data_IF_718559401136
#
_entry.id   IF_718559401136
#
_cell.length_a   1.000
_cell.length_b   1.000
_cell.length_c   1.000
_cell.angle_alpha   90.00
_cell.angle_beta   90.00
_cell.angle_gamma   90.00
#
_symmetry.space_group_name_H-M   'P 1'
#
loop_
_entity.id
_entity.type
_entity.pdbx_description
1 polymer ?
#
# COMPACT_ATOMS: atom_id res chain seq x y z
N UNK A 1 -18.65 -17.82 10.04
CA UNK A 1 -17.22 -17.25 10.10
C UNK A 1 -16.76 -16.45 11.19
N UNK A 2 -14.86 -16.16 11.41
CA UNK A 2 -14.75 -16.16 12.28
C UNK A 2 -13.83 -14.73 12.56
N UNK A 3 -13.70 -13.97 13.76
CA UNK A 3 -14.08 -12.46 13.40
C UNK A 3 -12.36 -12.10 12.92
N UNK A 4 -12.32 -11.73 11.54
CA UNK A 4 -11.00 -11.50 11.02
C UNK A 4 -10.87 -9.49 11.39
N UNK A 5 -11.17 -8.98 12.67
CA UNK A 5 -10.91 -7.62 13.32
C UNK A 5 -9.36 -7.83 13.60
N UNK A 6 -8.62 -6.57 12.84
CA UNK A 6 -7.45 -6.14 12.80
C UNK A 6 -6.51 -7.62 12.03
N UNK A 7 -7.02 -8.42 11.21
CA UNK A 7 -6.20 -9.45 10.45
C UNK A 7 -4.98 -8.43 9.24
N UNK A 8 -4.59 -9.47 8.77
CA UNK A 8 -3.64 -8.91 7.48
C UNK A 8 -4.03 -10.01 6.14
N UNK A 9 -3.48 -9.27 5.10
CA UNK A 9 -3.79 -9.87 3.82
C UNK A 9 -2.75 -9.34 2.36
N UNK A 10 -3.52 -10.17 1.56
CA UNK A 10 -2.39 -9.82 0.19
C UNK A 10 -3.50 -10.18 -1.22
N UNK A 11 -2.91 -10.11 -2.18
CA UNK A 11 -4.27 -10.17 -3.33
C UNK A 11 -2.70 -11.36 -4.14
N UNK A 12 -3.17 -12.62 -4.09
CA UNK A 12 -2.67 -14.01 -4.88
C UNK A 12 -2.33 -13.61 -6.04
N UNK A 13 -1.10 -14.59 -6.64
CA UNK A 13 -0.78 -13.95 -8.00
C UNK A 13 -2.01 -14.61 -9.14
N UNK A 14 -3.01 -15.61 -8.58
CA UNK A 14 -4.00 -15.93 -9.43
C UNK A 14 -5.29 -15.07 -9.37
N UNK A 15 -5.16 -13.74 -8.63
CA UNK A 15 -6.19 -12.86 -8.24
C UNK A 15 -7.05 -13.01 -7.01
N UNK A 16 -6.86 -14.33 -5.85
CA UNK A 16 -7.36 -14.56 -5.05
C UNK A 16 -6.91 -13.85 -4.00
N UNK A 17 -7.86 -13.38 -3.25
CA UNK A 17 -8.06 -12.26 -2.45
C UNK A 17 -7.43 -13.44 -0.77
N UNK A 18 -6.34 -12.97 -0.19
CA UNK A 18 -6.06 -14.23 1.29
C UNK A 18 -6.05 -13.09 2.14
N UNK A 19 -6.72 -13.49 3.23
CA UNK A 19 -6.79 -12.83 4.81
C UNK A 19 -5.97 -13.95 5.71
N UNK A 20 -5.27 -13.31 6.27
CA UNK A 20 -4.85 -14.10 7.84
C UNK A 20 -4.82 -13.20 8.94
N UNK A 21 -5.15 -13.84 10.19
CA UNK A 21 -4.97 -13.85 11.51
C UNK A 21 -6.42 -12.87 11.54
N UNK A 22 -6.53 -12.33 12.83
CA UNK A 22 -7.25 -11.82 13.48
C UNK A 22 -7.55 -12.03 14.83
N UNK A 23 -8.97 -11.73 15.36
CA UNK A 23 -8.93 -11.58 16.65
C UNK A 23 -9.50 -12.75 17.39
N UNK A 24 -9.26 -13.50 18.32
CA UNK A 24 -10.08 -14.40 19.20
C UNK A 24 -9.70 -15.72 18.03
N UNK A 25 -10.29 -16.46 18.11
CA UNK A 25 -10.04 -17.89 17.36
C UNK A 25 -9.98 -17.37 15.40
N UNK A 26 -10.07 -16.37 15.29
CA UNK A 26 -9.39 -16.20 14.32
C UNK A 26 -8.16 -15.84 13.67
N UNK A 27 -7.70 -15.80 15.51
CA UNK A 27 -5.87 -15.39 14.66
C UNK A 27 -4.81 -16.27 14.56
N UNK A 28 -5.54 -17.60 14.29
CA UNK A 28 -4.80 -18.61 13.31
C UNK A 28 -5.40 -18.88 12.30
N UNK A 29 -6.44 -18.30 11.69
CA UNK A 29 -7.36 -18.45 10.95
C UNK A 29 -6.71 -18.04 9.36
N UNK A 30 -7.06 -18.35 8.05
CA UNK A 30 -6.74 -18.27 6.84
C UNK A 30 -8.29 -17.96 6.32
N UNK A 31 -8.22 -16.86 5.40
CA UNK A 31 -9.50 -16.77 4.58
C UNK A 31 -8.91 -16.53 3.19
N UNK A 32 -10.47 -17.20 2.57
CA UNK A 32 -9.93 -17.22 0.79
C UNK A 32 -11.08 -16.36 0.26
N UNK A 33 -10.76 -15.21 -0.55
CA UNK A 33 -11.72 -14.43 -1.41
C UNK A 33 -11.80 -14.81 -2.86
N UNK A 34 -12.34 -15.79 -3.64
CA UNK A 34 -12.33 -15.78 -4.83
C UNK A 34 -13.17 -14.97 -5.84
N UNK A 35 -12.85 -13.62 -6.86
CA UNK A 35 -13.28 -12.98 -7.31
C UNK A 35 -14.29 -13.70 -8.64
N UNK A 36 -15.50 -13.35 -8.73
CA UNK A 36 -16.28 -13.94 -9.62
C UNK A 36 -16.81 -12.96 -10.78
N UNK A 37 -17.68 -13.84 -11.47
CA UNK A 37 -18.09 -12.85 -12.55
C UNK A 37 -19.42 -12.00 -12.06
N UNK A 38 -19.70 -10.75 -13.00
CA UNK A 38 -20.91 -9.94 -12.40
C UNK A 38 -21.75 -11.16 -12.76
N UNK A 39 -22.47 -10.34 -11.79
CA UNK A 39 -23.81 -11.90 -11.13
C UNK A 39 -24.07 -12.82 -10.27
N UNK A 40 -22.55 -13.39 -10.24
CA UNK A 40 -22.71 -14.56 -9.63
C UNK A 40 -22.84 -14.12 -8.09
N UNK A 41 -22.79 -15.05 -7.05
CA UNK A 41 -22.42 -14.85 -5.52
C UNK A 41 -21.45 -15.04 -5.27
N UNK A 42 -20.21 -14.28 -4.87
CA UNK A 42 -18.77 -14.50 -3.82
C UNK A 42 -18.98 -14.64 -2.70
N UNK A 43 -18.25 -15.11 -2.08
CA UNK A 43 -18.46 -15.40 -0.01
C UNK A 43 -16.82 -15.65 0.06
N UNK A 44 -16.70 -15.44 0.99
CA UNK A 44 -15.33 -15.65 1.41
C UNK A 44 -15.56 -17.12 2.22
N UNK A 45 -13.89 -17.73 1.54
CA UNK A 45 -14.10 -19.36 2.03
C UNK A 45 -13.09 -19.26 3.52
N UNK A 46 -13.34 -20.48 4.24
CA UNK A 46 -12.33 -21.05 5.05
C UNK A 46 -11.15 -21.59 4.69
N UNK A 47 -10.00 -21.34 5.09
CA UNK A 47 -9.17 -22.15 4.26
C UNK A 47 -8.78 -23.58 5.19
N UNK A 48 -8.33 -24.80 4.77
CA UNK A 48 -8.01 -25.94 5.56
C UNK A 48 -6.79 -25.74 6.44
N UNK A 49 -5.60 -24.93 6.00
CA UNK A 49 -4.60 -24.82 6.79
C UNK A 49 -4.67 -23.62 7.55
N UNK A 50 -4.05 -23.23 8.83
CA UNK A 50 -3.96 -22.46 10.10
C UNK A 50 -2.63 -21.97 10.15
N UNK A 51 -2.09 -20.82 10.52
CA UNK A 51 -1.20 -20.10 10.98
C UNK A 51 -0.61 -20.54 11.95
N UNK A 52 0.89 -21.07 12.29
CA UNK A 52 1.19 -21.43 13.49
C UNK A 52 1.31 -20.78 15.18
N UNK A 53 1.48 -19.29 14.50
CA UNK A 53 1.32 -18.87 15.54
C UNK A 53 -0.20 -17.82 15.54
N UNK A 54 -0.44 -17.27 16.39
CA UNK A 54 -2.01 -16.03 16.92
C UNK A 54 -0.98 -14.58 16.05
N UNK A 55 -2.11 -14.42 14.80
CA UNK A 55 -1.51 -12.99 13.84
C UNK A 55 -2.91 -11.84 14.14
N UNK A 56 -2.64 -11.47 15.61
CA UNK A 56 -3.56 -10.29 15.53
C UNK A 56 -2.38 -9.13 15.36
N UNK A 57 -3.09 -7.74 14.60
CA UNK A 57 -2.13 -6.71 14.07
C UNK A 57 -0.91 -7.12 14.16
N UNK A 58 -0.87 -7.97 12.62
CA UNK A 58 0.51 -8.39 11.93
C UNK A 58 0.05 -8.21 10.48
N UNK A 59 1.19 -7.78 9.91
CA UNK A 59 1.52 -7.04 7.98
C UNK A 59 1.73 -9.05 7.66
N UNK A 60 1.49 -9.08 6.43
CA UNK A 60 1.26 -9.29 5.39
C UNK A 60 2.31 -8.68 3.97
N UNK A 61 3.26 -9.44 3.40
CA UNK A 61 3.87 -9.50 2.09
C UNK A 61 4.04 -10.37 0.98
N UNK A 62 3.27 -10.03 0.15
CA UNK A 62 3.79 -11.36 -1.09
C UNK A 62 5.34 -11.33 -1.35
N UNK A 63 5.76 -12.38 -1.76
CA UNK A 63 7.33 -12.29 -2.19
C UNK A 63 7.21 -12.71 -3.68
N UNK A 64 8.44 -12.64 -3.90
CA UNK A 64 9.04 -13.06 -5.10
C UNK A 64 8.44 -14.48 -6.00
N UNK A 65 8.32 -15.55 -5.02
CA UNK A 65 8.27 -16.63 -4.91
C UNK A 65 6.60 -16.96 -5.13
N UNK A 66 5.60 -16.21 -4.79
CA UNK A 66 4.14 -16.50 -4.84
C UNK A 66 3.93 -16.45 -2.91
N UNK A 67 4.64 -17.06 -2.39
CA UNK A 67 4.98 -17.06 -1.05
C UNK A 67 3.99 -15.55 -0.32
N UNK A 68 3.72 -16.16 0.96
CA UNK A 68 3.12 -14.45 2.00
C UNK A 68 3.68 -14.92 2.86
N UNK A 69 5.12 -13.83 3.20
CA UNK A 69 5.16 -13.63 4.73
C UNK A 69 4.50 -12.85 5.41
N UNK A 70 4.11 -13.40 6.74
CA UNK A 70 3.18 -12.79 7.88
C UNK A 70 4.19 -12.43 9.00
N UNK A 71 3.85 -11.05 9.21
CA UNK A 71 5.51 -10.48 10.06
C UNK A 71 4.51 -9.83 11.85
N UNK A 72 5.17 -10.42 12.36
CA UNK A 72 4.39 -9.88 14.07
C UNK A 72 3.02 -10.33 14.25
N UNK A 73 2.23 -9.16 15.29
CA UNK A 73 1.55 -9.72 15.57
C UNK A 73 1.65 -9.41 17.38
N UNK A 74 -0.19 -9.10 18.20
CA UNK A 74 0.19 -9.05 19.28
C UNK A 74 0.87 -10.26 20.26
N UNK A 75 1.91 -9.87 20.63
CA UNK A 75 2.32 -10.70 21.49
C UNK A 75 3.29 -11.48 20.88
N UNK A 76 3.51 -11.49 19.52
CA UNK A 76 4.16 -12.46 18.12
C UNK A 76 5.45 -11.80 17.58
N UNK A 77 6.25 -11.65 18.41
CA UNK A 77 7.57 -10.87 17.99
C UNK A 77 8.29 -12.76 16.78
N UNK A 78 7.53 -12.90 15.77
CA UNK A 78 8.27 -14.06 14.84
C UNK A 78 7.47 -13.58 13.51
N UNK A 79 7.87 -14.41 12.82
CA UNK A 79 7.16 -14.58 11.25
C UNK A 79 6.80 -15.70 10.79
N UNK A 80 6.14 -16.23 9.47
CA UNK A 80 5.79 -17.20 9.27
C UNK A 80 5.44 -17.60 7.41
N UNK A 81 4.92 -18.06 7.06
CA UNK A 81 5.03 -18.36 5.89
C UNK A 81 3.74 -18.88 5.18
N UNK A 82 3.18 -18.43 4.37
CA UNK A 82 1.84 -18.93 3.75
C UNK A 82 2.53 -19.41 2.06
N UNK A 83 1.96 -20.53 1.74
CA UNK A 83 1.84 -21.94 2.23
C UNK A 83 2.94 -22.30 2.98
N UNK A 84 2.94 -23.08 4.03
CA UNK A 84 3.67 -23.24 5.25
C UNK A 84 5.14 -24.08 4.21
N UNK A 85 6.24 -23.93 4.62
CA UNK A 85 7.62 -24.57 4.17
C UNK A 85 7.39 -26.18 4.22
N UNK A 86 7.06 -25.99 5.55
CA UNK A 86 7.10 -27.68 5.82
C UNK A 86 5.82 -28.30 6.57
N UNK A 87 5.99 -29.37 7.11
CA UNK A 87 4.21 -29.90 7.74
C UNK A 87 4.65 -29.74 9.39
N UNK A 88 5.80 -29.48 9.63
CA UNK A 88 5.91 -28.86 11.50
C UNK A 88 5.78 -27.58 11.61
N UNK A 89 4.98 -26.50 10.89
CA UNK A 89 5.26 -25.35 10.70
C UNK A 89 6.37 -24.53 11.62
N UNK A 90 6.77 -23.84 10.20
CA UNK A 90 8.38 -23.11 10.85
C UNK A 90 7.97 -21.50 11.08
N UNK A 91 7.33 -21.63 12.69
CA UNK A 91 7.66 -20.11 12.93
C UNK A 91 9.56 -19.65 13.58
N UNK A 92 9.95 -18.28 12.68
CA UNK A 92 10.66 -18.00 12.86
C UNK A 92 10.30 -16.44 13.93
N UNK A 93 11.89 -16.79 14.73
CA UNK A 93 11.95 -15.23 15.58
C UNK A 93 12.38 -14.01 15.03
N UNK A 94 11.71 -13.26 15.29
CA UNK A 94 12.39 -11.74 14.31
C UNK A 94 12.83 -11.01 15.88
N UNK A 95 14.01 -11.07 16.22
CA UNK A 95 14.52 -10.12 17.71
C UNK A 95 14.00 -8.48 17.71
N UNK A 96 14.58 -8.21 16.46
CA UNK A 96 14.11 -7.12 15.92
C UNK A 96 12.35 -6.31 15.93
N UNK A 97 11.72 -7.31 16.88
CA UNK A 97 10.29 -7.06 17.06
C UNK A 97 9.95 -6.82 18.25
N UNK A 98 10.96 -7.46 19.27
CA UNK A 98 10.97 -7.44 20.64
C UNK A 98 11.78 -6.16 20.66
N UNK A 99 12.79 -5.99 20.36
CA UNK A 99 13.76 -4.60 20.36
C UNK A 99 12.64 -3.21 20.35
N UNK A 100 12.09 -3.27 19.35
CA UNK A 100 10.87 -2.47 19.21
C UNK A 100 9.94 -2.53 19.52
N UNK A 101 9.61 -3.01 20.53
CA UNK A 101 8.22 -2.97 21.50
C UNK A 101 8.66 -1.86 22.74
N UNK A 102 8.00 -0.94 22.82
CA UNK A 102 8.01 -0.11 24.04
C UNK A 102 7.57 -0.48 25.87
N UNK A 103 7.23 -1.48 25.59
CA UNK A 103 6.82 -2.42 27.28
C UNK A 103 4.98 -2.28 27.47
N UNK A 104 4.72 -1.14 26.25
CA UNK A 104 3.46 -1.09 26.46
C UNK A 104 2.36 -2.35 25.93
N UNK A 105 1.25 -2.81 26.24
CA UNK A 105 0.39 -3.96 26.17
C UNK A 105 0.40 -3.72 24.24
N UNK A 106 0.35 -2.37 23.97
CA UNK A 106 -0.17 -2.22 22.66
C UNK A 106 1.31 -2.24 21.35
N UNK A 107 2.76 -1.97 22.74
CA UNK A 107 4.01 -2.30 22.01
C UNK A 107 4.49 -0.98 21.17
N UNK A 108 3.57 -0.35 20.35
CA UNK A 108 3.83 0.66 19.48
C UNK A 108 4.49 0.38 18.18
N UNK A 109 4.65 -0.69 17.87
CA UNK A 109 5.28 -1.62 16.62
C UNK A 109 4.25 -2.84 16.19
N UNK A 110 3.25 -2.41 16.51
CA UNK A 110 2.18 -3.47 16.14
C UNK A 110 1.94 -2.84 14.47
N UNK A 111 1.43 -4.09 13.32
CA UNK A 111 1.23 -3.52 12.44
C UNK A 111 2.78 -2.77 11.54
N UNK A 112 3.59 -3.99 12.18
CA UNK A 112 5.18 -3.31 11.47
C UNK A 112 4.71 -3.28 9.83
N UNK A 113 5.86 -2.31 9.68
CA UNK A 113 5.18 -2.10 8.19
C UNK A 113 6.57 -2.46 7.18
N UNK A 114 5.88 -3.50 6.39
CA UNK A 114 7.28 -4.24 5.56
C UNK A 114 6.85 -3.90 3.90
N UNK A 115 8.09 -3.67 3.54
CA UNK A 115 8.02 -3.52 1.97
C UNK A 115 9.05 -4.91 1.21
N UNK A 116 8.85 -5.43 0.30
CA UNK A 116 9.62 -5.83 -0.66
C UNK A 116 10.40 -5.14 -1.67
N UNK A 117 11.64 -4.77 -0.95
CA UNK A 117 13.04 -4.50 -1.93
C UNK A 117 13.14 -5.18 -3.54
N UNK A 118 13.72 -4.25 -4.30
CA UNK A 118 13.97 -5.04 -5.39
C UNK A 118 15.36 -5.69 -5.64
N UNK A 119 15.84 -6.22 -4.43
CA UNK A 119 16.97 -7.08 -4.23
C UNK A 119 16.07 -8.54 -3.42
N UNK A 120 15.19 -8.53 -3.74
CA UNK A 120 14.41 -9.47 -2.65
C UNK A 120 14.09 -9.72 -1.34
N UNK A 121 14.36 -8.83 -0.48
CA UNK A 121 15.11 -8.55 0.47
C UNK A 121 13.57 -7.93 1.12
N UNK A 122 13.35 -7.81 2.54
CA UNK A 122 12.24 -6.81 3.13
C UNK A 122 12.83 -5.54 3.74
N UNK A 123 12.29 -4.58 3.66
CA UNK A 123 12.66 -3.11 4.10
C UNK A 123 10.86 -3.96 5.20
N UNK A 124 11.52 -3.43 6.77
CA UNK A 124 10.86 -3.99 8.13
C UNK A 124 11.20 -2.45 8.78
N UNK A 125 10.02 -1.90 9.12
CA UNK A 125 9.64 -0.81 9.93
C UNK A 125 8.89 -1.04 10.97
N UNK A 126 9.05 -0.92 12.27
CA UNK A 126 8.14 -1.12 13.38
C UNK A 126 8.50 0.07 14.61
N UNK A 127 7.88 0.59 15.69
CA UNK A 127 7.94 1.96 16.56
C UNK A 127 8.52 3.03 15.45
N UNK A 128 10.14 3.35 15.39
CA UNK A 128 10.51 4.14 14.87
C UNK A 128 11.95 4.11 14.17
N UNK A 129 12.22 2.06 14.49
CA UNK A 129 13.75 1.64 13.75
C UNK A 129 13.32 0.72 12.71
N UNK A 130 14.20 0.65 11.85
CA UNK A 130 13.48 0.05 10.51
C UNK A 130 15.21 -0.92 10.18
N UNK A 131 14.83 -1.84 9.51
CA UNK A 131 16.16 -2.65 9.17
C UNK A 131 15.89 -3.54 7.68
N UNK A 132 16.77 -3.80 7.52
CA UNK A 132 16.79 -4.61 5.82
C UNK A 132 16.54 -6.31 5.93
N UNK A 133 15.76 -7.05 5.80
CA UNK A 133 15.62 -8.48 6.17
C UNK A 133 15.70 -9.10 5.30
N UNK A 134 16.35 -9.90 5.28
CA UNK A 134 16.99 -11.65 4.37
C UNK A 134 16.01 -12.31 5.02
N UNK A 135 14.78 -12.79 4.45
CA UNK A 135 14.05 -13.70 5.06
C UNK A 135 14.46 -14.99 4.73
N UNK A 136 14.88 -15.50 3.53
CA UNK A 136 15.87 -16.52 2.89
C UNK A 136 16.79 -16.99 3.97
N UNK A 137 17.16 -16.34 4.85
CA UNK A 137 18.63 -16.24 5.48
C UNK A 137 18.15 -15.93 7.51
N UNK A 138 17.09 -15.82 7.15
CA UNK A 138 16.98 -15.60 8.73
C UNK A 138 17.56 -14.51 9.56
N UNK A 139 17.85 -13.58 8.56
CA UNK A 139 18.97 -12.32 8.84
C UNK A 139 19.06 -10.98 8.32
N UNK A 140 18.86 -10.30 9.54
CA UNK A 140 19.45 -8.71 9.24
C UNK A 140 19.94 -8.24 8.55
N UNK A 141 20.04 -7.62 7.90
CA UNK A 141 21.36 -7.55 6.85
C UNK A 141 21.55 -5.95 6.75
N UNK A 142 20.96 -5.37 7.54
CA UNK A 142 21.31 -4.13 7.50
C UNK A 142 20.10 -3.75 8.56
N UNK A 143 20.79 -2.35 9.90
CA UNK A 143 19.87 -1.49 10.22
C UNK A 143 19.87 -0.08 10.28
N UNK A 144 18.81 0.64 9.58
CA UNK A 144 18.93 2.12 9.47
C UNK A 144 18.78 2.92 9.93
N UNK A 145 19.17 4.16 9.86
CA UNK A 145 18.90 5.01 11.49
C UNK A 145 17.76 5.19 11.49
N UNK A 146 17.67 5.69 12.75
CA UNK A 146 16.10 5.65 13.05
C UNK A 146 15.05 7.24 12.87
N UNK A 147 14.04 6.66 12.36
CA UNK A 147 13.46 8.24 11.95
C UNK A 147 13.26 8.89 12.57
N UNK A 148 13.74 10.69 12.74
CA UNK A 148 13.89 11.79 13.68
C UNK A 148 12.55 11.94 14.07
N UNK A 149 12.77 12.83 15.31
CA UNK A 149 11.22 13.26 15.95
C UNK A 149 11.47 11.65 17.22
N UNK A 150 10.54 12.23 17.99
CA UNK A 150 9.77 11.10 19.31
C UNK A 150 8.44 10.56 19.15
N UNK A 151 8.00 10.69 18.00
CA UNK A 151 6.46 9.76 18.17
C UNK A 151 7.04 8.55 17.43
N UNK A 152 5.86 7.56 17.57
CA UNK A 152 5.55 6.46 16.64
C UNK A 152 5.22 6.45 15.57
N UNK A 153 5.08 5.37 14.68
CA UNK A 153 4.51 5.53 13.09
C UNK A 153 3.76 4.06 13.00
N UNK A 154 4.30 3.19 13.95
CA UNK A 154 3.36 1.66 14.10
C UNK A 154 1.88 1.66 15.13
N UNK A 155 1.20 0.84 14.75
CA UNK A 155 -0.34 1.11 15.94
C UNK A 155 0.28 1.17 17.09
N UNK A 156 0.14 1.58 17.93
CA UNK A 156 -1.46 2.59 17.90
C UNK A 156 -1.48 4.07 17.40
N UNK A 157 -0.08 4.03 17.19
CA UNK A 157 0.54 5.62 16.63
C UNK A 157 0.09 5.71 15.54
N UNK A 158 0.19 4.54 14.48
CA UNK A 158 -0.71 4.61 13.01
C UNK A 158 -0.42 5.75 12.38
N UNK A 159 0.88 5.83 11.59
CA UNK A 159 1.37 6.80 10.59
C UNK A 159 1.01 5.91 8.81
N UNK A 160 1.57 6.01 8.27
CA UNK A 160 1.23 5.55 6.86
C UNK A 160 2.26 5.07 6.08
N UNK A 161 2.67 4.57 5.14
CA UNK A 161 4.09 4.34 4.37
C UNK A 161 3.27 4.00 2.68
N UNK A 162 4.56 3.97 2.09
CA UNK A 162 4.80 3.60 0.86
C UNK A 162 5.78 3.45 -0.02
N UNK A 163 6.38 2.75 -0.69
CA UNK A 163 7.57 2.77 -1.74
C UNK A 163 6.99 3.72 -2.77
N UNK A 164 7.97 4.66 -2.92
CA UNK A 164 7.27 5.70 -3.81
C UNK A 164 7.85 5.17 -5.46
N UNK A 165 7.03 5.34 -6.25
CA UNK A 165 7.56 5.23 -7.66
C UNK A 165 8.69 4.21 -8.21
N UNK A 166 8.53 3.24 -8.25
CA UNK A 166 9.85 2.39 -9.45
C UNK A 166 9.70 2.58 -10.44
N UNK A 167 11.25 3.15 -10.85
CA UNK A 167 11.19 3.84 -12.30
C UNK A 167 12.05 2.95 -12.97
N UNK A 168 11.78 2.27 -14.13
CA UNK A 168 12.51 1.53 -15.24
C UNK A 168 14.15 2.50 -15.76
N UNK A 169 13.46 3.65 -15.88
CA UNK A 169 14.84 4.81 -16.57
C UNK A 169 16.09 4.47 -15.23
N UNK A 170 15.79 3.93 -14.14
CA UNK A 170 17.44 3.92 -13.26
C UNK A 170 17.17 2.27 -13.57
N UNK A 171 16.60 1.31 -14.23
CA UNK A 171 16.43 -0.22 -14.21
C UNK A 171 15.97 -0.21 -12.63
N UNK A 172 14.99 0.31 -12.09
CA UNK A 172 14.40 -0.02 -10.92
C UNK A 172 15.34 -0.17 -9.37
N UNK A 173 16.39 0.54 -9.74
CA UNK A 173 17.82 0.21 -8.67
C UNK A 173 17.51 1.17 -7.64
N UNK A 174 16.55 2.00 -7.92
CA UNK A 174 16.80 2.75 -6.49
C UNK A 174 14.86 2.56 -5.77
N UNK A 175 15.14 2.05 -4.46
CA UNK A 175 13.90 1.72 -3.26
C UNK A 175 14.05 3.44 -2.75
N UNK A 176 13.32 4.10 -2.36
CA UNK A 176 12.43 5.01 -1.46
C UNK A 176 11.10 4.67 -1.01
N UNK A 177 11.09 4.82 0.44
CA UNK A 177 10.68 4.52 1.45
C UNK A 177 9.88 6.29 2.14
N UNK A 178 8.64 5.97 1.71
CA UNK A 178 8.08 7.16 2.99
C UNK A 178 7.41 6.97 3.62
N UNK A 179 7.46 7.54 4.87
CA UNK A 179 6.47 7.43 6.00
C UNK A 179 6.09 8.56 6.58
N UNK A 180 4.82 8.62 6.41
CA UNK A 180 3.67 10.05 7.07
C UNK A 180 3.25 10.00 8.64
N UNK A 181 2.76 10.85 9.41
CA UNK A 181 2.32 10.86 10.66
C UNK A 181 2.30 9.55 11.38
N UNK A 182 1.16 9.84 12.49
CA UNK A 182 1.47 9.40 13.37
C UNK A 182 1.41 9.69 14.92
N UNK A 183 1.21 9.43 15.97
CA UNK A 183 1.00 9.62 17.21
C UNK A 183 2.25 10.19 17.68
N UNK A 184 2.07 11.32 18.85
CA UNK A 184 2.97 12.02 19.73
C UNK A 184 3.54 10.92 20.88
N UNK A 185 4.62 11.33 21.26
CA UNK A 185 4.69 9.77 22.40
C UNK A 185 4.09 9.92 23.36
N UNK A 186 3.38 9.04 24.28
CA UNK A 186 2.41 9.05 24.98
C UNK A 186 0.91 9.38 24.53
N UNK A 187 0.41 9.47 23.46
CA UNK A 187 -0.53 9.48 22.76
C UNK A 187 -2.00 8.42 22.88
N UNK A 188 -1.40 7.18 23.06
CA UNK A 188 -2.22 6.12 23.59
C UNK A 188 -2.77 6.57 25.09
N UNK A 189 -1.86 6.66 26.05
CA UNK A 189 -2.12 6.65 27.35
C UNK A 189 -3.09 7.98 27.89
N UNK A 190 -2.31 8.78 27.50
CA UNK A 190 -3.54 10.27 27.28
C UNK A 190 -4.85 9.75 26.60
N UNK A 191 -4.95 9.35 25.56
CA UNK A 191 -6.12 8.89 24.50
C UNK A 191 -7.44 8.38 25.91
N UNK A 192 -6.81 7.32 26.41
CA UNK A 192 -7.24 6.63 27.20
C UNK A 192 -8.00 7.47 29.08
N UNK A 193 -7.32 8.29 28.88
CA UNK A 193 -7.95 9.43 29.42
C UNK A 193 -8.58 10.61 29.14
N UNK A 194 -8.89 10.34 28.29
CA UNK A 194 -9.56 11.55 27.39
C UNK A 194 -9.04 12.84 26.85
N UNK A 195 -7.48 12.52 26.66
CA UNK A 195 -6.95 13.87 26.56
C UNK A 195 -5.99 13.30 24.71
N UNK A 196 -6.51 13.99 24.04
CA UNK A 196 -5.85 13.99 22.51
C UNK A 196 -4.85 14.98 22.40
N UNK A 197 -4.06 13.84 22.26
CA UNK A 197 -2.52 14.75 22.24
C UNK A 197 -2.29 15.26 20.49
N UNK A 198 -1.46 16.19 20.11
CA UNK A 198 -1.72 16.53 18.70
C UNK A 198 -0.76 15.34 17.66
N UNK A 199 -1.49 14.92 16.35
CA UNK A 199 -0.24 14.20 15.72
C UNK A 199 0.55 14.98 15.21
N UNK A 200 1.61 13.62 14.48
CA UNK A 200 2.82 14.02 13.75
C UNK A 200 2.21 14.88 12.51
N UNK A 201 3.00 16.10 11.96
CA UNK A 201 3.08 16.60 10.51
C UNK A 201 4.19 16.06 9.89
N UNK A 202 4.98 15.22 10.56
CA UNK A 202 6.54 14.94 9.78
C UNK A 202 6.21 13.48 9.00
N UNK A 203 6.83 13.65 7.83
CA UNK A 203 7.08 12.76 6.72
C UNK A 203 8.57 12.55 6.89
N UNK A 204 8.99 11.06 6.79
CA UNK A 204 10.25 10.83 6.44
C UNK A 204 10.50 10.53 4.70
N UNK A 205 11.65 10.07 4.15
CA UNK A 205 11.85 9.99 3.23
C UNK A 205 13.31 9.50 2.66
N UNK A 206 13.38 7.93 2.53
CA UNK A 206 14.95 7.48 2.75
C UNK A 206 15.16 6.38 1.74
N UNK A 207 16.15 6.48 0.88
CA UNK A 207 16.50 5.57 -0.25
C UNK A 207 16.99 4.45 0.97
N UNK A 208 16.15 3.07 1.03
CA UNK A 208 17.07 1.83 0.83
C UNK A 208 18.04 1.05 0.46
N UNK A 209 17.96 1.20 -0.99
CA UNK A 209 19.37 0.69 -1.64
C UNK A 209 20.22 1.71 -2.07
N UNK A 210 21.58 1.38 -2.21
CA UNK A 210 22.67 2.55 -2.22
C UNK A 210 23.29 2.66 -0.88
N UNK A 211 24.46 3.00 -0.58
CA UNK A 211 25.47 3.15 0.75
C UNK A 211 24.94 4.58 0.92
N UNK A 212 23.99 5.26 0.68
CA UNK A 212 23.40 6.43 1.56
C UNK A 212 22.26 6.55 2.40
N UNK A 213 22.10 5.90 3.10
CA UNK A 213 20.51 5.93 4.15
C UNK A 213 20.45 6.57 5.17
N UNK A 214 19.83 8.24 4.73
CA UNK A 214 19.23 9.22 5.66
C UNK A 214 17.84 9.36 5.49
N UNK A 215 17.21 9.73 6.52
CA UNK A 215 16.19 10.44 6.84
C UNK A 215 15.53 11.75 6.06
N UNK A 216 15.59 11.80 4.94
CA UNK A 216 15.02 12.91 4.35
C UNK A 216 14.02 13.54 4.82
N UNK A 217 13.50 14.76 5.83
CA UNK A 217 12.46 14.88 6.55
C UNK A 217 12.00 15.95 5.84
N UNK A 218 10.14 16.22 6.20
CA UNK A 218 9.44 17.46 5.39
C UNK A 218 8.10 17.09 6.46
N UNK A 219 7.43 18.96 6.43
CA UNK A 219 6.31 18.56 7.28
C UNK A 219 5.03 18.17 6.13
N UNK A 220 4.11 17.52 6.39
CA UNK A 220 2.72 17.84 5.69
C UNK A 220 1.93 19.25 6.08
N UNK A 221 1.10 19.50 5.67
CA UNK A 221 0.99 21.12 5.70
C UNK A 221 -0.45 20.70 7.13
N UNK A 222 -0.51 19.87 7.90
CA UNK A 222 -0.91 19.53 9.41
C UNK A 222 -0.48 18.06 9.60
N UNK A 223 -0.75 18.03 10.83
CA UNK A 223 -0.89 16.75 11.67
C UNK A 223 -2.03 15.90 11.03
N UNK A 224 -1.45 14.66 11.35
CA UNK A 224 -2.14 13.11 10.69
C UNK A 224 -1.72 12.15 11.40
N UNK A 225 -2.97 11.18 11.62
CA UNK A 225 -2.66 10.04 11.86
C UNK A 225 -3.76 9.16 11.41
N UNK A 226 -4.06 7.83 11.95
CA UNK A 226 -4.85 6.92 10.60
C UNK A 226 -4.66 7.52 9.10
N UNK A 227 -3.84 8.28 8.95
CA UNK A 227 -3.98 8.29 7.32
C UNK A 227 -3.74 7.11 6.22
N UNK A 228 -4.32 7.32 5.05
CA UNK A 228 -3.93 6.51 3.52
C UNK A 228 -3.40 7.05 3.09
N UNK A 229 -1.93 6.00 2.26
CA UNK A 229 -1.31 6.73 1.19
C UNK A 229 -1.23 6.24 0.23
N UNK A 230 -2.13 6.46 -0.92
CA UNK A 230 -2.68 6.03 -1.96
C UNK A 230 -1.49 6.53 -3.05
N UNK A 231 -0.62 5.63 -3.63
CA UNK A 231 -0.01 5.74 -5.05
C UNK A 231 -1.20 6.14 -6.22
N UNK A 232 -0.84 7.51 -6.97
CA UNK A 232 -1.67 7.60 -8.56
C UNK A 232 -0.78 7.27 -9.50
N UNK A 233 -1.25 7.01 -10.68
CA UNK A 233 -1.05 6.63 -11.75
C UNK A 233 0.20 7.72 -11.84
N UNK A 234 -0.05 8.44 -11.65
CA UNK A 234 1.01 10.05 -12.20
C UNK A 234 2.11 9.93 -11.66
N UNK A 235 2.13 8.68 -10.29
CA UNK A 235 3.45 8.62 -9.75
C UNK A 235 3.23 9.83 -8.41
N UNK A 236 2.26 10.15 -7.99
CA UNK A 236 1.81 10.89 -6.80
C UNK A 236 1.43 10.39 -5.89
N UNK A 237 1.82 10.65 -4.82
CA UNK A 237 0.75 10.39 -3.56
C UNK A 237 -0.33 10.86 -2.93
N UNK A 238 -1.37 10.39 -2.66
CA UNK A 238 -2.55 10.95 -2.19
C UNK A 238 -2.02 10.88 -0.53
N UNK A 239 -2.25 11.76 0.19
CA UNK A 239 -2.36 11.16 1.74
C UNK A 239 -3.66 11.87 2.00
N UNK A 240 -4.82 10.56 2.19
CA UNK A 240 -6.08 11.03 2.53
C UNK A 240 -6.45 10.27 3.96
N UNK A 241 -7.81 10.35 4.71
CA UNK A 241 -8.31 10.14 6.18
C UNK A 241 -7.39 10.46 6.75
N UNK A 242 -8.01 10.28 8.59
CA UNK A 242 -7.18 10.06 9.34
C UNK A 242 -7.60 10.87 10.55
N UNK A 243 -6.85 11.54 11.31
CA UNK A 243 -7.20 12.27 12.51
C UNK A 243 -6.29 13.64 12.43
N UNK A 244 -6.52 14.45 13.31
CA UNK A 244 -5.59 15.52 13.52
C UNK A 244 -4.71 15.56 15.13
N UNK A 245 -5.48 14.66 15.72
CA UNK A 245 -5.18 14.19 17.31
C UNK A 245 -5.37 13.37 18.32
N UNK A 246 -4.94 12.36 19.00
CA UNK A 246 -4.57 11.33 19.78
C UNK A 246 -4.06 10.30 18.92
N UNK A 247 -5.01 8.54 19.03
CA UNK A 247 -4.14 7.70 18.35
C UNK A 247 -5.41 6.51 17.83
N UNK A 248 -4.89 5.70 17.34
CA UNK A 248 -5.76 4.22 16.73
C UNK A 248 -6.82 3.78 17.78
N UNK A 249 -7.79 3.58 17.82
CA UNK A 249 -8.57 2.62 19.08
C UNK A 249 -10.02 3.90 18.75
N UNK A 250 -10.50 2.69 19.87
CA UNK A 250 -12.37 3.62 19.54
C UNK A 250 -11.90 4.08 20.82
N UNK A 251 -13.03 5.74 20.16
CA UNK A 251 -12.85 7.10 21.03
C UNK A 251 -11.67 7.35 21.12
N UNK A 252 -10.51 6.86 20.59
CA UNK A 252 -8.61 7.26 21.12
C UNK A 252 -8.60 8.41 19.94
N UNK A 253 -9.14 8.99 19.11
CA UNK A 253 -9.07 10.27 18.49
C UNK A 253 -10.10 11.58 18.08
N UNK A 254 -9.44 12.71 17.85
CA UNK A 254 -9.90 13.97 17.37
C UNK A 254 -9.33 14.80 16.49
N UNK A 255 -10.60 16.05 15.84
CA UNK A 255 -10.04 16.70 14.69
C UNK A 255 -9.93 15.70 13.34
N UNK A 256 -11.45 15.46 13.09
CA UNK A 256 -10.83 14.67 11.17
C UNK A 256 -10.24 15.43 10.63
N UNK A 257 -9.13 14.51 10.12
CA UNK A 257 -8.53 15.64 8.82
C UNK A 257 -9.26 15.27 7.23
N UNK A 258 -10.18 16.29 7.04
CA UNK A 258 -10.95 16.43 6.10
C UNK A 258 -10.48 16.92 4.57
N UNK A 259 -9.08 17.65 4.85
CA UNK A 259 -8.64 18.11 3.58
C UNK A 259 -7.35 16.69 3.14
N UNK A 260 -7.46 16.56 2.18
CA UNK A 260 -6.33 15.08 1.45
C UNK A 260 -5.12 16.27 0.93
N UNK A 261 -3.67 15.77 0.98
CA UNK A 261 -2.86 16.35 0.55
C UNK A 261 -2.59 15.38 -0.60
N UNK A 262 -1.60 15.84 -2.10
CA UNK A 262 -1.20 15.57 -2.85
C UNK A 262 0.41 15.77 -2.94
N UNK A 263 1.05 14.34 -2.73
CA UNK A 263 2.50 14.68 -2.73
C UNK A 263 3.00 14.54 -4.17
N UNK A 264 3.89 15.16 -4.71
CA UNK A 264 4.62 15.39 -5.90
C UNK A 264 6.27 15.08 -5.50
N UNK A 265 6.55 13.40 -5.42
CA UNK A 265 8.32 13.55 -5.13
C UNK A 265 9.10 14.00 -6.02
N UNK A 266 8.83 14.58 -7.21
CA UNK A 266 9.91 15.55 -8.21
C UNK A 266 9.66 16.53 -7.74
N UNK A 267 9.22 17.31 -7.09
CA UNK A 267 9.30 18.69 -6.57
C UNK A 267 10.43 18.69 -5.46
N UNK A 268 10.66 20.13 -5.35
CA UNK A 268 11.67 20.17 -4.89
C UNK A 268 11.90 20.61 -3.14
N UNK A 269 12.34 19.89 -2.43
CA UNK A 269 12.13 20.02 -0.60
C UNK A 269 11.22 21.01 -0.28
N UNK A 270 9.89 20.86 0.38
CA UNK A 270 9.09 21.64 1.21
C UNK A 270 8.04 22.64 0.30
N UNK A 271 8.37 22.03 -1.42
CA UNK A 271 7.19 22.51 -2.19
C UNK A 271 6.10 20.67 -2.93
N UNK A 272 6.58 19.76 -2.12
CA UNK A 272 5.88 18.62 -2.64
C UNK A 272 4.74 18.75 -2.40
N UNK A 273 4.34 18.88 -0.98
CA UNK A 273 2.76 19.28 -1.10
C UNK A 273 1.93 20.42 -1.44
N UNK A 274 0.37 19.83 -1.83
CA UNK A 274 -0.20 20.55 -2.56
C UNK A 274 -1.64 20.13 -1.20
N UNK A 275 -2.14 20.94 -0.58
CA UNK A 275 -3.26 20.90 -0.07
C UNK A 275 -4.66 21.14 -1.04
N UNK A 276 -5.39 20.13 -0.98
CA UNK A 276 -6.90 19.77 -2.02
C UNK A 276 -8.04 20.24 -1.29
N UNK A 277 -9.17 20.14 -1.77
CA UNK A 277 -10.47 20.22 -1.58
C UNK A 277 -11.35 19.44 -0.52
N UNK A 278 -11.80 20.07 0.67
CA UNK A 278 -11.77 19.29 2.07
C UNK A 278 -13.34 18.12 1.37
N UNK A 279 -13.14 16.91 2.34
CA UNK A 279 -14.59 16.00 2.17
C UNK A 279 -15.58 17.17 2.94
N UNK A 280 -16.79 16.88 3.45
CA UNK A 280 -17.55 17.23 4.44
C UNK A 280 -17.67 15.77 5.29
N UNK A 281 -17.38 14.49 4.99
CA UNK A 281 -17.31 13.57 5.41
C UNK A 281 -16.31 12.86 6.63
N UNK A 282 -16.16 12.94 7.63
CA UNK A 282 -14.90 12.54 8.78
C UNK A 282 -14.87 10.82 8.28
N UNK A 283 -13.63 10.49 8.23
CA UNK A 283 -12.85 9.04 7.86
C UNK A 283 -11.91 8.81 8.97
N UNK A 284 -11.51 8.35 10.04
CA UNK A 284 -10.63 8.01 11.04
C UNK A 284 -10.38 7.24 11.13
N UNK A 285 -10.75 6.48 11.82
CA UNK A 285 -9.93 5.00 12.54
C UNK A 285 -11.36 3.77 12.39
N UNK A 286 -10.61 2.62 10.98
CA UNK A 286 -11.47 1.70 10.21
C UNK A 286 -11.99 2.16 8.78
N UNK A 287 -10.74 3.44 8.96
CA UNK A 287 -11.68 4.12 6.84
C UNK A 287 -10.47 3.59 6.19
N UNK A 288 -10.46 3.41 4.70
CA UNK A 288 -9.86 3.06 4.04
C UNK A 288 -9.75 3.93 2.82
N UNK A 289 -8.85 3.44 1.72
CA UNK A 289 -9.02 4.15 0.46
C UNK A 289 -7.98 3.18 -0.39
N UNK A 290 -8.61 3.20 -2.01
CA UNK A 290 -7.73 2.12 -2.58
C UNK A 290 -8.17 2.80 -4.16
N UNK A 291 -7.29 2.81 -5.01
CA UNK A 291 -7.46 3.43 -6.28
C UNK A 291 -7.92 1.87 -7.24
N UNK A 292 -9.18 2.84 -7.91
CA UNK A 292 -10.05 1.95 -8.86
C UNK A 292 -9.70 2.55 -10.45
N UNK A 293 -9.52 1.55 -11.45
CA UNK A 293 -9.46 1.35 -12.56
C UNK A 293 -9.27 2.25 -13.15
N UNK A 294 -11.12 3.26 -13.04
CA UNK A 294 -11.45 4.56 -13.88
C UNK A 294 -9.97 5.54 -13.51
N UNK A 295 -9.11 5.71 -12.29
CA UNK A 295 -7.98 6.40 -11.99
C UNK A 295 -8.88 7.47 -10.83
N UNK A 296 -9.97 6.80 -10.41
CA UNK A 296 -10.37 7.77 -9.09
C UNK A 296 -9.97 6.65 -7.70
N UNK A 297 -10.11 7.26 -6.33
CA UNK A 297 -9.72 6.73 -5.43
C UNK A 297 -11.08 6.54 -4.47
N UNK A 298 -11.11 4.68 -4.16
CA UNK A 298 -12.11 4.95 -3.27
C UNK A 298 -12.26 5.10 -1.96
N UNK A 299 -13.24 5.55 -1.29
CA UNK A 299 -12.87 5.83 -0.05
C UNK A 299 -14.33 5.42 1.16
N UNK A 300 -14.00 4.85 1.91
CA UNK A 300 -15.37 3.57 2.46
C UNK A 300 -14.82 3.69 4.07
N UNK A 301 -15.83 2.93 4.61
CA UNK A 301 -15.49 3.22 6.02
C UNK A 301 -15.22 4.40 7.12
N UNK A 302 -15.55 4.25 8.16
CA UNK A 302 -15.25 4.87 9.18
C UNK A 302 -15.99 4.36 10.56
N UNK A 303 -15.16 3.62 11.40
CA UNK A 303 -16.17 2.96 12.51
C UNK A 303 -14.98 3.21 13.61
N UNK A 304 -15.15 4.56 14.30
CA UNK A 304 -14.01 5.15 15.72
C UNK A 304 -14.82 4.38 17.00
N UNK A 305 -16.18 3.65 16.75
CA UNK A 305 -16.51 3.17 18.19
C UNK A 305 -16.73 1.69 17.96
N UNK A 306 -16.74 1.69 19.28
CA UNK A 306 -16.40 -0.32 19.72
C UNK A 306 -17.73 -0.63 19.10
N UNK A 307 -18.70 -0.21 18.60
CA UNK A 307 -20.01 -1.35 18.17
C UNK A 307 -20.46 -0.30 17.07
N UNK A 308 -21.08 -0.16 15.97
CA UNK A 308 -21.61 0.59 15.30
C UNK A 308 -22.65 1.26 15.72
N UNK A 309 -22.24 2.70 15.71
CA UNK A 309 -23.06 3.74 16.43
C UNK A 309 -23.32 4.92 15.57
N UNK A 310 -24.22 4.95 15.09
CA UNK A 310 -24.82 5.76 13.48
C UNK A 310 -25.08 7.40 14.84
N UNK A 311 -25.87 7.49 15.83
CA UNK A 311 -26.28 8.41 16.54
C UNK A 311 -25.63 8.76 17.80
N UNK A 312 -25.64 9.76 18.68
CA UNK A 312 -25.27 10.41 20.18
C UNK A 312 -23.60 9.93 20.03
N UNK A 313 -22.80 10.03 18.98
CA UNK A 313 -21.59 9.95 19.29
C UNK A 313 -20.51 11.09 17.98
N UNK A 314 -19.67 11.63 19.00
CA UNK A 314 -18.88 12.64 18.16
C UNK A 314 -18.78 12.10 17.13
N UNK A 315 -18.48 10.89 16.73
CA UNK A 315 -17.93 10.89 15.21
C UNK A 315 -18.60 9.40 15.17
N UNK A 316 -20.13 9.60 14.66
CA UNK A 316 -20.64 8.42 14.20
C UNK A 316 -20.07 7.45 13.01
N UNK A 317 -20.30 6.12 13.09
CA UNK A 317 -20.27 5.08 12.35
C UNK A 317 -20.37 5.55 10.41
N UNK A 318 -19.51 5.29 9.86
CA UNK A 318 -19.85 6.35 8.21
C UNK A 318 -19.66 4.60 7.62
N UNK A 319 -20.92 4.29 6.79
CA UNK A 319 -20.78 3.54 6.15
C UNK A 319 -21.09 3.54 4.17
N UNK A 320 -21.16 5.08 3.98
CA UNK A 320 -21.00 5.55 2.58
C UNK A 320 -19.86 5.59 2.25
N UNK A 321 -19.82 4.63 0.99
CA UNK A 321 -18.84 5.02 -0.32
C UNK A 321 -18.54 6.04 -0.83
N UNK A 322 -17.42 6.67 -1.00
CA UNK A 322 -16.92 7.91 -1.83
C UNK A 322 -16.14 7.99 -2.73
N UNK A 323 -16.27 8.89 -3.86
CA UNK A 323 -15.05 8.32 -4.58
C UNK A 323 -14.28 9.96 -4.70
N UNK A 324 -12.76 10.00 -4.38
CA UNK A 324 -12.11 10.86 -4.25
C UNK A 324 -11.74 11.19 -5.87
N UNK A 325 -11.90 12.37 -6.98
CA UNK A 325 -11.68 12.64 -8.02
C UNK A 325 -10.81 13.74 -8.10
N UNK A 326 -9.58 12.96 -8.57
CA UNK A 326 -8.11 13.82 -8.34
C UNK A 326 -8.28 14.84 -9.87
N UNK A 327 -7.58 15.77 -9.83
CA UNK A 327 -7.84 17.08 -10.78
C UNK A 327 -7.52 15.96 -12.28
N UNK A 328 -6.36 15.50 -12.51
CA UNK A 328 -6.13 14.67 -13.81
C UNK A 328 -8.00 13.86 -14.53
N UNK A 329 -8.77 13.68 -13.67
CA UNK A 329 -10.13 13.19 -14.37
C UNK A 329 -10.84 14.53 -14.60
N UNK A 330 -10.44 15.53 -15.04
CA UNK A 330 -11.14 17.17 -15.73
C UNK A 330 -11.66 17.11 -16.69
N UNK A 331 -12.80 16.87 -17.22
CA UNK A 331 -12.85 16.88 -18.60
C UNK A 331 -12.04 17.99 -19.50
N UNK A 332 -11.33 18.86 -19.07
CA UNK A 332 -10.55 19.69 -19.40
C UNK A 332 -9.44 18.94 -20.59
N UNK A 333 -9.48 17.93 -19.81
CA UNK A 333 -8.26 16.96 -20.07
C UNK A 333 -8.69 15.66 -20.98
N UNK A 334 -9.72 15.96 -21.40
CA UNK A 334 -9.87 14.78 -22.42
C UNK A 334 -9.19 14.42 -23.68
N UNK A 335 -8.86 15.71 -24.14
CA UNK A 335 -8.33 15.66 -25.27
C UNK A 335 -6.62 15.08 -25.54
N UNK A 336 -6.32 15.52 -23.90
CA UNK A 336 -4.74 14.95 -23.69
C UNK A 336 -5.16 13.50 -23.05
N UNK A 337 -5.74 12.92 -22.76
CA UNK A 337 -6.73 11.57 -22.28
C UNK A 337 -6.05 10.56 -23.28
N UNK A 338 -5.46 9.70 -22.98
CA UNK A 338 -5.31 7.77 -23.81
C UNK A 338 -6.36 7.38 -23.57
N UNK A 339 -7.02 6.85 -24.28
CA UNK A 339 -8.37 5.93 -24.50
C UNK A 339 -8.41 4.71 -25.37
N UNK A 340 -9.57 4.01 -24.97
CA UNK A 340 -9.33 3.02 -25.47
C UNK A 340 -8.36 2.10 -25.83
N UNK A 341 -7.79 2.07 -24.45
CA UNK A 341 -6.19 1.17 -23.81
C UNK A 341 -6.37 -0.59 -24.20
N UNK A 342 -5.62 -1.31 -25.06
CA UNK A 342 -5.81 -2.33 -25.15
C UNK A 342 -4.06 -2.63 -25.12
N UNK A 343 -4.50 -4.16 -24.40
CA UNK A 343 -2.90 -4.91 -24.10
C UNK A 343 -3.02 -5.89 -25.20
N UNK A 344 -2.02 -6.52 -26.45
CA UNK A 344 -2.17 -7.50 -26.24
C UNK A 344 -0.39 -8.43 -25.89
N UNK A 345 -0.83 -9.27 -25.11
CA UNK A 345 -0.32 -10.87 -24.60
C UNK A 345 0.13 -11.64 -25.27
N UNK A 346 0.02 -11.79 -26.87
CA UNK A 346 -0.01 -12.69 -27.89
C UNK A 346 -0.65 -14.30 -27.80
N UNK A 347 -2.06 -14.14 -26.87
CA UNK A 347 -2.49 -15.28 -26.10
C UNK A 347 -2.06 -15.79 -25.02
N UNK A 348 -1.44 -15.21 -24.16
CA UNK A 348 -0.41 -15.80 -22.95
C UNK A 348 -1.70 -15.70 -21.97
N UNK A 349 -1.75 -16.47 -20.69
CA UNK A 349 -2.07 -15.52 -19.48
C UNK A 349 -1.08 -14.74 -18.73
N UNK A 350 -0.55 -14.18 -19.02
CA UNK A 350 0.39 -13.11 -18.56
C UNK A 350 1.40 -12.59 -19.62
N UNK A 351 2.30 -11.53 -19.38
CA UNK A 351 3.76 -10.93 -19.81
C UNK A 351 4.07 -11.87 -18.58
N UNK A 352 5.33 -12.22 -19.02
CA UNK A 352 6.90 -12.75 -18.86
C UNK A 352 7.80 -11.90 -18.29
N UNK A 353 8.40 -12.22 -16.98
CA UNK A 353 9.39 -10.98 -17.03
C UNK A 353 10.67 -10.94 -18.55
N UNK A 354 10.85 -9.73 -18.10
CA UNK A 354 11.79 -9.19 -19.51
C UNK A 354 11.35 -9.21 -20.43
N UNK A 355 10.30 -9.12 -20.96
CA UNK A 355 9.63 -9.50 -22.30
C UNK A 355 9.10 -8.35 -22.55
N UNK A 356 9.00 -7.94 -23.87
CA UNK A 356 8.02 -7.10 -24.58
C UNK A 356 6.52 -7.54 -24.74
N UNK A 357 5.51 -6.58 -24.68
CA UNK A 357 4.04 -6.29 -24.95
C UNK A 357 4.05 -5.38 -25.73
N UNK A 358 2.88 -5.44 -26.32
CA UNK A 358 2.03 -4.12 -26.97
C UNK A 358 0.57 -3.57 -26.20
N UNK A 359 1.22 -2.27 -25.80
CA UNK A 359 0.20 -1.11 -25.60
C UNK A 359 -0.57 -0.41 -26.87
N UNK A 360 -1.62 -0.71 -27.02
CA UNK A 360 -2.52 -0.05 -28.48
C UNK A 360 -3.51 1.09 -27.46
N UNK A 361 -3.80 2.42 -28.26
CA UNK A 361 -4.49 3.17 -27.43
C UNK A 361 -4.34 4.46 -28.58
N UNK A 362 -5.78 5.21 -28.31
CA UNK A 362 -6.39 6.68 -28.83
C UNK A 362 -5.48 7.66 -28.45
N UNK A 363 -5.06 8.39 -28.93
CA UNK A 363 -5.00 9.76 -28.75
C UNK A 363 -5.10 10.91 -29.32
N UNK A 364 -6.00 11.93 -29.15
CA UNK A 364 -6.42 12.93 -30.48
C UNK A 364 -5.02 13.81 -30.81
N UNK A 365 -4.03 13.94 -29.98
CA UNK A 365 -3.04 14.15 -30.42
C UNK A 365 -1.72 13.21 -30.66
N UNK A 366 -0.91 14.04 -30.57
CA UNK A 366 0.62 13.15 -30.52
C UNK A 366 0.61 13.43 -29.75
N UNK A 367 1.29 11.87 -29.11
CA UNK A 367 1.79 11.67 -27.76
C UNK A 367 3.23 12.53 -27.21
N UNK A 368 3.03 13.45 -26.08
CA UNK A 368 3.82 13.63 -25.63
C UNK A 368 5.27 13.29 -25.35
N UNK A 369 6.15 13.87 -25.19
CA UNK A 369 7.67 13.24 -25.08
C UNK A 369 7.40 12.60 -23.38
N UNK A 370 6.34 13.09 -22.65
CA UNK A 370 6.70 12.42 -20.90
C UNK A 370 5.12 11.24 -21.18
N UNK A 371 4.99 11.10 -22.21
CA UNK A 371 4.06 9.65 -22.35
C UNK A 371 5.19 8.59 -21.24
N UNK A 372 4.32 7.88 -20.46
CA UNK A 372 4.77 6.90 -19.42
C UNK A 372 3.56 5.75 -19.47
N UNK A 373 3.91 4.72 -18.99
CA UNK A 373 3.25 3.73 -18.46
C UNK A 373 3.47 3.34 -17.20
N UNK A 374 2.43 3.48 -16.75
CA UNK A 374 2.50 2.95 -15.34
C UNK A 374 1.51 1.69 -14.61
N UNK A 375 2.16 0.59 -14.13
CA UNK A 375 1.89 -0.53 -13.52
C UNK A 375 1.50 -0.39 -12.01
N UNK A 376 0.22 -0.47 -11.64
CA UNK A 376 0.02 -0.23 -10.19
C UNK A 376 -0.67 -2.15 -9.22
N UNK A 377 -0.01 -2.04 -8.31
CA UNK A 377 -0.23 -3.03 -7.55
C UNK A 377 -1.55 -2.91 -6.50
N UNK A 378 -2.59 -2.97 -6.79
CA UNK A 378 -3.50 -3.17 -5.52
C UNK A 378 -3.44 -3.67 -3.92
N UNK A 379 -3.72 -2.90 -2.86
CA UNK A 379 -3.03 -3.33 -2.14
C UNK A 379 -4.36 -4.15 -1.22
N UNK A 380 -3.87 -4.71 -0.14
CA UNK A 380 -4.62 -5.25 0.94
C UNK A 380 -4.51 -4.09 1.95
N UNK A 381 -5.62 -2.95 2.30
CA UNK A 381 -5.99 -2.20 2.78
C UNK A 381 -6.26 -2.14 4.04
N UNK A 382 -5.76 -2.06 5.58
CA UNK A 382 -5.86 -2.07 6.84
C UNK A 382 -5.63 -0.90 7.53
N UNK A 383 -6.09 -0.17 8.49
CA UNK A 383 -5.60 0.60 9.48
C UNK A 383 -4.36 1.34 9.16
N UNK A 384 -4.36 2.21 7.88
CA UNK A 384 -3.34 3.01 7.55
C UNK A 384 -2.51 2.35 6.85
N UNK A 385 -2.48 1.23 6.16
CA UNK A 385 -1.46 -0.32 5.89
C UNK A 385 -1.88 -0.61 4.36
N UNK A 386 -1.19 0.12 3.46
CA UNK A 386 -1.64 -0.54 2.48
C UNK A 386 -0.74 -1.48 1.58
N UNK A 387 -0.44 -2.91 2.24
CA UNK A 387 0.11 -3.91 2.23
C UNK A 387 0.19 -4.47 0.74
N UNK A 388 1.65 -5.15 0.01
CA UNK A 388 1.82 -5.12 -1.13
C UNK A 388 1.62 -4.09 -2.18
N UNK A 389 1.31 -2.89 -2.07
CA UNK A 389 1.19 -1.38 -2.83
C UNK A 389 1.85 -0.99 -3.25
N UNK A 390 2.02 -1.19 -5.03
CA UNK A 390 3.49 -0.90 -5.70
C UNK A 390 3.01 -0.67 -6.71
N UNK A 391 3.87 0.99 -7.30
CA UNK A 391 3.81 1.48 -8.83
C UNK A 391 4.94 1.46 -9.63
N UNK A 392 4.90 0.80 -10.62
CA UNK A 392 5.92 0.90 -11.84
C UNK A 392 5.50 1.36 -12.41
N UNK A 393 6.99 2.46 -13.31
CA UNK A 393 7.23 3.58 -14.43
C UNK A 393 7.49 2.39 -15.20
N UNK A 394 6.59 2.16 -16.20
CA UNK A 394 7.30 1.13 -17.17
C UNK A 394 7.63 2.04 -18.45
N UNK A 395 8.97 1.40 -19.54
CA UNK A 395 8.91 2.00 -20.56
C UNK A 395 8.84 1.62 -21.92
N UNK A 396 8.53 2.73 -22.69
CA UNK A 396 8.59 2.01 -24.19
C UNK A 396 9.88 2.21 -25.24
N UNK A 397 10.03 0.80 -25.71
CA UNK A 397 10.86 0.83 -26.62
C UNK A 397 10.63 1.94 -28.22
N UNK A 398 9.42 2.11 -28.39
CA UNK A 398 8.87 2.10 -29.61
C UNK A 398 7.35 2.69 -29.22
N UNK A 399 7.56 3.90 -30.09
CA UNK A 399 5.43 4.04 -30.13
C UNK A 399 5.49 4.44 -31.60
N UNK A 400 4.59 3.98 -32.42
CA UNK A 400 4.62 4.25 -33.45
C UNK A 400 2.57 4.83 -33.91
N UNK A 401 2.07 5.30 -34.83
CA UNK A 401 1.16 5.63 -34.99
C UNK A 401 0.49 5.02 -36.01
N UNK A 402 -1.13 4.53 -36.34
CA UNK A 402 -1.44 4.29 -37.67
C UNK A 402 -2.17 5.54 -37.88
N UNK A 403 -2.87 5.52 -39.32
CA UNK A 403 -2.81 6.95 -40.41
C UNK A 403 -4.56 7.03 -39.46
N UNK A 404 -5.37 6.35 -38.19
CA UNK A 404 -6.44 6.88 -38.16
C UNK A 404 -6.49 7.17 -36.28
N UNK A 405 -5.32 7.85 -36.10
CA UNK A 405 -5.16 8.26 -34.60
C UNK A 405 -4.60 7.40 -33.37
N UNK A 406 -4.36 6.06 -33.66
CA UNK A 406 -4.33 4.83 -32.64
C UNK A 406 -2.53 4.80 -32.84
N UNK A 407 -2.24 4.66 -31.86
CA UNK A 407 -1.04 4.28 -31.06
C UNK A 407 -0.54 3.35 -30.23
N UNK A 408 0.79 2.38 -31.61
CA UNK A 408 1.02 1.54 -30.59
C UNK A 408 2.24 1.49 -29.74
N UNK A 409 2.50 1.28 -28.94
CA UNK A 409 3.54 1.22 -28.39
C UNK A 409 4.23 -0.29 -27.53
N UNK A 410 5.33 -0.40 -27.95
CA UNK A 410 5.68 -1.92 -27.22
C UNK A 410 6.52 -0.98 -26.14
N UNK A 411 6.55 -2.17 -24.79
CA UNK A 411 6.12 -1.76 -23.38
C UNK A 411 7.44 -3.07 -22.58
N UNK A 412 8.47 -2.39 -21.95
CA UNK A 412 9.09 -3.08 -21.68
C UNK A 412 8.73 -3.87 -20.22
N UNK A 413 8.44 -5.50 -19.97
CA UNK A 413 7.81 -5.63 -18.24
C UNK A 413 8.87 -5.60 -17.29
N UNK A 414 8.92 -6.23 -16.49
CA UNK A 414 9.58 -5.50 -15.40
C UNK A 414 10.53 -7.17 -15.29
N UNK A 415 11.59 -6.22 -14.89
CA UNK A 415 12.89 -7.84 -14.77
C UNK A 415 12.58 -8.89 -14.04
N UNK A 416 11.92 -8.63 -12.75
CA UNK A 416 12.00 -10.11 -12.33
C UNK A 416 10.83 -10.08 -10.87
N UNK A 417 10.60 -10.81 -10.30
CA UNK A 417 9.61 -11.05 -9.35
C UNK A 417 9.99 -10.25 -7.59
N UNK A 418 11.11 -9.89 -8.01
CA UNK A 418 11.89 -9.04 -6.88
C UNK A 418 11.25 -7.82 -7.32
N UNK A 419 11.21 -6.94 -8.57
CA UNK A 419 10.18 -5.85 -9.02
C UNK A 419 9.12 -5.84 -8.76
N UNK A 420 8.63 -6.83 -9.37
CA UNK A 420 6.85 -6.82 -9.51
C UNK A 420 6.54 -8.72 -9.09
N UNK A 421 6.24 -8.66 -7.89
CA UNK A 421 5.52 -9.69 -8.07
C UNK A 421 4.68 -10.43 -8.65
N UNK A 422 4.68 -12.20 -9.31
CA UNK A 422 3.57 -12.49 -9.86
C UNK A 422 2.09 -12.33 -9.81
N UNK A 423 1.32 -11.69 -11.04
CA UNK A 423 -0.06 -11.17 -10.56
C UNK A 423 -0.25 -10.16 -11.21
N UNK A 424 -1.51 -10.03 -11.19
CA UNK A 424 -2.40 -8.42 -11.26
C UNK A 424 -2.17 -7.16 -10.88
N UNK A 425 -2.22 -6.39 -12.12
CA UNK A 425 -1.66 -4.67 -12.49
C UNK A 425 -2.61 -4.13 -12.79
N UNK A 426 -2.88 -2.96 -12.57
CA UNK A 426 -3.95 -1.92 -13.26
C UNK A 426 -2.56 -1.21 -14.22
N UNK A 427 -2.83 -1.25 -15.42
CA UNK A 427 -1.89 -0.48 -16.35
C UNK A 427 -2.15 0.53 -17.03
N UNK A 428 -1.82 1.97 -16.79
CA UNK A 428 -2.57 3.24 -17.06
C UNK A 428 -1.49 3.48 -18.66
N UNK A 429 -1.35 4.11 -19.49
CA UNK A 429 -1.09 4.96 -20.17
C UNK A 429 -1.27 6.70 -19.59
N UNK A 430 0.29 7.05 -19.42
CA UNK A 430 -0.28 8.73 -18.73
C UNK A 430 0.28 9.70 -19.66
N UNK A 431 -0.74 10.33 -20.44
CA UNK A 431 0.33 11.44 -21.22
C UNK A 431 0.24 12.70 -20.47
N UNK A 432 1.51 13.59 -19.69
CA UNK A 432 1.61 14.77 -20.12
C UNK A 432 0.97 14.96 -18.10
N UNK A 433 1.34 13.31 -17.71
CA UNK A 433 0.37 13.57 -16.37
C UNK A 433 -0.89 12.98 -16.05
N UNK A 434 -1.97 13.03 -17.24
CA UNK A 434 -3.26 12.52 -17.65
C UNK A 434 -3.35 11.23 -17.85
N UNK A 435 -3.73 10.00 -16.68
CA UNK A 435 -3.83 8.71 -16.70
C UNK A 435 -5.27 8.29 -17.94
N UNK A 436 -5.44 7.48 -18.37
CA UNK A 436 -6.31 6.83 -19.13
C UNK A 436 -6.78 5.67 -17.99
N UNK A 437 -8.25 5.18 -18.40
CA UNK A 437 -9.05 4.08 -17.48
C UNK A 437 -7.69 2.93 -17.31
N UNK A 438 -7.71 2.38 -16.74
CA UNK A 438 -6.40 1.21 -16.35
C UNK A 438 -7.14 -0.23 -17.20
N UNK A 439 -6.19 -0.77 -17.72
CA UNK A 439 -6.76 -2.14 -18.00
C UNK A 439 -5.84 -3.27 -16.96
N UNK A 440 -6.20 -4.36 -17.14
CA UNK A 440 -5.66 -5.53 -16.00
C UNK A 440 -4.52 -6.02 -17.07
N UNK A 441 -3.10 -6.02 -16.54
CA UNK A 441 -2.40 -6.92 -16.83
C UNK A 441 -1.53 -8.09 -15.80
N UNK A 442 -1.17 -9.14 -16.37
CA UNK A 442 -0.67 -10.23 -15.58
C UNK A 442 0.88 -10.32 -15.56
N UNK A 443 1.27 -9.81 -14.49
CA UNK A 443 3.12 -10.95 -14.46
C UNK A 443 3.68 -11.76 -14.03
N UNK A 444 4.00 -12.48 -14.93
CA UNK A 444 4.23 -14.15 -14.76
C UNK A 444 5.76 -14.40 -14.92
N UNK A 445 6.10 -15.76 -13.98
CA UNK A 445 7.09 -15.88 -14.07
C UNK A 445 7.28 -17.71 -15.05
N UNK A 446 7.88 -17.62 -16.17
CA UNK A 446 7.77 -18.49 -16.96
C UNK A 446 7.97 -19.88 -16.06
N UNK A 447 7.68 -21.20 -16.12
CA UNK A 447 8.10 -22.12 -16.00
C UNK A 447 9.18 -22.77 -16.41
N UNK A 448 10.18 -22.78 -15.47
CA UNK A 448 11.78 -23.36 -16.12
C UNK A 448 11.43 -24.63 -16.65
N UNK A 449 11.41 -24.66 -18.23
CA UNK A 449 11.79 -25.72 -18.94
C UNK A 449 12.91 -26.60 -19.22
#
# INVERSE_FOLDING_TARGET
MSDTFSSSGSILSDGRIIESGGFGDASTRIHYFEPCKSGDSCDWSLGKKHLSAKRWYASSQILPDDRIIVVGGRGSFTYEFIPKMSTNGNVFHLSFLQQTNDGNEDGNNLYPIVHLSVDGKLFIFANRDSILFNYKQNRVVKKFPRIPGIGSRSYPSTGSSVILPLDQKDGFRKVEVMICGGAASGANAAAQQGTFLTGLNSCGRMAITGNNHKWKMENMPGPRLMNDMVLLPTGHVLIINGAKRGCAGWRNAAGPALEPYLYNPKKTLGRRFTVLKSTKIARMFHSSAILVPDGSVLVAGSNPNNQYTFRNASHPTELRLQSFIPDYMGKEYNHQRPHNVSIDINGTEGVAYGNEFLVRFLLESKPSKYLSFSAYAPPFTTHSLSMNQRLLKLRSTRIISDAKGWWNATVEAPPSANVAPSGFYLLSVVNEGIPSISEWIKFIQLAST
#
